data_IF_997298903954
#
_entry.id   IF_997298903954
#
_cell.length_a   1.000
_cell.length_b   1.000
_cell.length_c   1.000
_cell.angle_alpha   90.00
_cell.angle_beta   90.00
_cell.angle_gamma   90.00
#
_symmetry.space_group_name_H-M   'P 1'
#
loop_
_entity.id
_entity.type
_entity.pdbx_description
1 polymer ?
#
# COMPACT_ATOMS: atom_id res chain seq x y z
N UNK A 1 12.53 1.61 7.68
CA UNK A 1 10.93 1.06 7.15
C UNK A 1 9.72 1.90 7.27
N UNK A 2 8.99 2.51 8.30
CA UNK A 2 8.09 4.00 8.07
C UNK A 2 8.82 5.08 7.52
N UNK A 3 10.27 4.95 8.08
CA UNK A 3 11.22 6.45 7.35
C UNK A 3 10.78 6.34 5.83
N UNK A 4 11.01 5.24 5.08
CA UNK A 4 11.57 5.27 3.99
C UNK A 4 10.23 5.36 2.74
N UNK A 5 9.24 5.14 3.77
CA UNK A 5 7.84 5.24 3.33
C UNK A 5 7.23 7.00 3.93
N UNK A 6 8.07 7.02 4.31
CA UNK A 6 7.53 8.96 4.99
C UNK A 6 6.18 8.64 5.41
N UNK A 7 5.85 7.82 6.51
CA UNK A 7 5.42 7.19 7.65
C UNK A 7 5.57 7.51 9.14
N UNK A 8 6.85 8.22 9.25
CA UNK A 8 7.44 8.29 10.50
C UNK A 8 7.16 9.63 11.02
N UNK A 9 6.33 10.23 10.13
CA UNK A 9 5.99 11.82 10.84
C UNK A 9 4.67 11.61 10.25
N UNK A 10 3.75 12.35 10.86
CA UNK A 10 2.28 12.71 10.50
C UNK A 10 2.49 13.69 9.18
N UNK A 11 3.00 14.53 9.71
CA UNK A 11 3.25 15.39 8.33
C UNK A 11 3.28 14.98 6.68
N UNK A 12 4.31 13.65 7.03
CA UNK A 12 4.85 13.70 5.44
C UNK A 12 4.11 12.28 5.74
N UNK A 13 3.36 11.77 6.28
CA UNK A 13 2.00 10.83 5.93
C UNK A 13 0.87 11.59 5.53
N UNK A 14 0.62 12.60 5.73
CA UNK A 14 0.15 13.55 5.27
C UNK A 14 -0.33 13.59 4.39
N UNK A 15 1.18 14.39 3.73
CA UNK A 15 1.62 14.41 2.20
C UNK A 15 1.41 13.44 1.11
N UNK A 16 1.73 12.34 2.01
CA UNK A 16 1.36 10.58 0.60
C UNK A 16 0.29 10.49 0.62
N UNK A 17 -0.88 10.84 1.92
CA UNK A 17 -2.65 10.98 1.83
C UNK A 17 -3.35 11.86 0.90
N UNK A 18 -2.34 12.83 1.07
CA UNK A 18 -3.14 14.16 0.13
C UNK A 18 -2.73 13.42 -1.35
N UNK A 19 -1.20 12.98 -1.87
CA UNK A 19 -0.47 12.30 -3.03
C UNK A 19 -1.83 11.58 -3.48
N UNK A 20 -1.90 10.54 -2.61
CA UNK A 20 -3.12 9.17 -2.80
C UNK A 20 -4.66 10.23 -3.35
N UNK A 21 -5.21 11.29 -2.74
CA UNK A 21 -6.56 12.33 -3.03
C UNK A 21 -6.19 12.55 -4.72
N UNK A 22 -5.06 13.01 -4.96
CA UNK A 22 -4.46 13.91 -5.83
C UNK A 22 -4.63 12.56 -7.64
N UNK A 23 -4.61 11.62 -7.02
CA UNK A 23 -4.74 10.37 -8.09
C UNK A 23 -5.70 10.35 -8.91
N UNK A 24 -6.97 10.42 -8.14
CA UNK A 24 -8.22 10.72 -8.70
C UNK A 24 -8.76 11.96 -9.72
N UNK A 25 -7.30 12.87 -9.58
CA UNK A 25 -8.39 14.06 -10.52
C UNK A 25 -7.88 13.90 -11.73
N UNK A 26 -8.58 13.90 -12.65
CA UNK A 26 -8.55 14.06 -14.06
C UNK A 26 -7.62 14.18 -14.59
N UNK A 27 -6.68 15.29 -13.97
CA UNK A 27 -5.76 16.38 -14.50
C UNK A 27 -4.34 16.07 -14.14
N UNK A 28 -4.12 14.85 -13.30
CA UNK A 28 -3.02 14.34 -13.44
C UNK A 28 -2.79 12.59 -13.98
N UNK A 29 -2.20 12.51 -14.72
CA UNK A 29 -2.00 10.60 -15.21
C UNK A 29 -0.80 10.40 -14.16
N UNK A 30 -1.44 9.02 -13.48
CA UNK A 30 -0.77 8.11 -12.79
C UNK A 30 1.15 8.38 -13.37
N UNK A 31 1.03 8.41 -14.55
CA UNK A 31 2.36 8.92 -15.52
C UNK A 31 3.42 9.49 -14.64
N UNK A 32 2.79 10.69 -14.05
CA UNK A 32 3.96 11.68 -13.86
C UNK A 32 3.94 11.82 -12.35
N UNK A 33 3.03 10.50 -11.18
CA UNK A 33 3.40 10.53 -10.06
C UNK A 33 5.08 9.26 -9.16
N UNK A 34 4.99 8.70 -9.65
CA UNK A 34 5.87 7.80 -9.83
C UNK A 34 5.42 7.18 -8.42
N UNK A 35 4.65 6.29 -8.54
CA UNK A 35 3.89 5.76 -7.09
C UNK A 35 4.82 4.12 -6.78
N UNK A 36 4.73 4.62 -5.14
CA UNK A 36 5.16 3.72 -4.51
C UNK A 36 4.56 1.73 -4.91
N UNK A 37 5.02 1.07 -4.28
CA UNK A 37 4.31 -0.40 -4.84
C UNK A 37 2.88 -0.69 -3.77
N UNK A 38 2.38 -0.07 -2.84
CA UNK A 38 2.19 -0.14 -1.88
C UNK A 38 0.74 0.88 -2.76
N UNK A 39 0.77 1.75 -2.90
CA UNK A 39 -0.04 2.82 -3.55
C UNK A 39 -0.47 2.27 -5.10
N UNK A 40 0.04 1.44 -5.54
CA UNK A 40 -0.23 0.65 -7.00
C UNK A 40 -1.33 0.00 -6.59
N UNK A 41 -1.39 -0.98 -5.38
CA UNK A 41 -1.86 -1.81 -4.68
C UNK A 41 -3.55 -1.71 -5.00
N UNK A 42 -3.66 0.19 -4.17
CA UNK A 42 -5.11 0.68 -4.02
C UNK A 42 -5.34 0.90 -4.62
N UNK A 43 -4.50 1.30 -6.16
CA UNK A 43 -5.18 1.95 -7.42
C UNK A 43 -5.92 0.82 -8.01
N UNK A 44 -4.62 -0.60 -7.73
CA UNK A 44 -5.80 -1.85 -8.01
C UNK A 44 -6.79 -2.30 -7.14
N UNK A 45 -7.02 -1.80 -6.46
CA UNK A 45 -8.55 -2.19 -5.48
C UNK A 45 -9.18 -1.54 -5.70
N UNK A 46 -9.53 0.41 -6.09
CA UNK A 46 -9.98 1.45 -6.11
C UNK A 46 -10.66 0.44 -7.75
N UNK A 47 -10.29 -0.09 -9.03
CA UNK A 47 -10.58 -0.87 -9.70
C UNK A 47 -11.64 -1.66 -9.83
N UNK A 48 -11.27 -2.74 -8.71
CA UNK A 48 -12.54 -3.50 -8.05
C UNK A 48 -13.63 -2.97 -7.21
N UNK A 49 -13.33 -1.86 -6.75
CA UNK A 49 -14.64 -0.97 -6.63
C UNK A 49 -15.36 -0.31 -7.78
N UNK A 50 -14.89 0.09 -8.74
CA UNK A 50 -15.01 0.19 -10.05
C UNK A 50 -15.77 -0.96 -10.96
N UNK A 51 -15.77 -2.02 -10.93
CA UNK A 51 -16.16 -2.87 -11.81
C UNK A 51 -17.28 -3.54 -10.78
N UNK A 52 -17.26 -3.46 -9.34
CA UNK A 52 -18.22 -4.01 -8.95
C UNK A 52 -19.68 -2.81 -8.78
N UNK A 53 -19.46 -1.36 -8.84
CA UNK A 53 -20.44 -0.82 -9.45
C UNK A 53 -20.93 -0.23 -10.61
N UNK A 54 -20.32 -1.23 -11.97
CA UNK A 54 -20.36 -1.12 -13.68
C UNK A 54 -19.91 -0.06 -14.25
N UNK A 55 -18.62 0.30 -13.73
CA UNK A 55 -17.99 1.31 -13.93
C UNK A 55 -16.56 0.78 -14.22
N UNK A 56 -16.73 0.22 -15.54
CA UNK A 56 -15.83 -0.99 -16.29
C UNK A 56 -14.86 -0.16 -16.87
N UNK A 57 -15.46 1.09 -17.37
CA UNK A 57 -14.52 1.41 -18.52
C UNK A 57 -13.34 2.35 -17.64
N UNK A 58 -14.11 2.87 -16.56
CA UNK A 58 -12.95 3.44 -15.38
C UNK A 58 -11.58 2.78 -15.08
N UNK A 59 -13.05 1.55 -14.69
CA UNK A 59 -11.43 0.27 -13.96
C UNK A 59 -10.61 0.27 -15.40
N UNK A 60 -11.11 0.08 -16.53
CA UNK A 60 -9.89 -0.61 -17.53
C UNK A 60 -9.12 0.49 -17.70
N UNK A 61 -9.83 1.85 -17.90
CA UNK A 61 -8.72 2.83 -18.40
C UNK A 61 -7.97 3.10 -17.40
N UNK A 62 -8.03 3.34 -15.63
CA UNK A 62 -7.22 3.21 -14.63
C UNK A 62 -5.99 1.86 -14.65
N UNK A 63 -6.56 1.02 -15.19
CA UNK A 63 -5.60 -0.06 -14.81
C UNK A 63 -4.28 -0.27 -16.31
N UNK A 64 -5.19 0.23 -17.83
CA UNK A 64 -4.29 0.77 -18.70
C UNK A 64 -2.99 2.07 -18.57
N UNK A 65 -3.15 3.22 -17.75
CA UNK A 65 -2.51 4.15 -17.45
C UNK A 65 -1.65 3.82 -16.25
N UNK A 66 -2.23 2.73 -15.14
CA UNK A 66 -1.24 2.14 -14.14
C UNK A 66 -0.24 1.24 -14.80
N UNK A 67 -0.20 0.45 -15.90
CA UNK A 67 0.54 -0.37 -16.53
C UNK A 67 1.65 0.17 -17.47
N UNK A 68 1.62 1.41 -17.99
CA UNK A 68 1.39 2.20 -18.78
C UNK A 68 1.32 1.53 -20.77
N UNK A 69 -0.06 0.71 -20.25
CA UNK A 69 -0.26 0.09 -21.46
C UNK A 69 -1.80 -1.35 -20.84
N UNK A 70 -1.68 -1.97 -21.83
CA UNK A 70 -3.08 -2.90 -22.32
C UNK A 70 -2.46 -4.09 -21.20
N UNK A 71 -3.29 -4.48 -20.05
CA UNK A 71 -2.40 -5.99 -19.63
C UNK A 71 -3.42 -6.82 -19.83
N UNK A 72 -2.94 -8.48 -20.07
CA UNK A 72 -3.64 -9.38 -20.47
C UNK A 72 -4.82 -10.09 -19.43
N UNK A 73 -5.83 -10.28 -19.44
CA UNK A 73 -6.67 -10.77 -18.29
C UNK A 73 -6.66 -11.34 -17.31
N UNK A 74 -5.62 -12.42 -17.05
CA UNK A 74 -4.84 -13.06 -16.69
C UNK A 74 -3.99 -12.23 -15.09
N UNK A 75 -3.56 -11.38 -15.88
CA UNK A 75 -2.45 -10.81 -15.07
C UNK A 75 -3.71 -9.52 -14.45
N UNK A 76 -4.70 -9.16 -14.72
CA UNK A 76 -5.55 -8.50 -14.04
C UNK A 76 -6.25 -9.75 -13.18
N UNK A 77 -6.77 -10.58 -13.24
CA UNK A 77 -7.17 -11.69 -12.46
C UNK A 77 -6.47 -11.68 -11.40
N UNK A 78 -5.43 -11.71 -11.59
CA UNK A 78 -3.71 -12.42 -10.33
C UNK A 78 -3.49 -11.29 -9.26
N UNK A 79 -3.90 -9.53 -9.80
CA UNK A 79 -3.89 -8.51 -9.17
C UNK A 79 -4.66 -8.39 -8.57
N UNK A 80 -5.77 -8.48 -9.24
CA UNK A 80 -7.04 -8.15 -8.54
C UNK A 80 -7.26 -9.53 -6.97
N UNK A 81 -6.98 -10.71 -7.38
CA UNK A 81 -6.70 -11.46 -6.52
C UNK A 81 -5.51 -11.30 -5.05
N UNK A 82 -4.49 -10.68 -5.70
CA UNK A 82 -3.54 -10.32 -4.80
C UNK A 82 -4.29 -9.02 -4.16
N UNK A 83 -4.99 -8.40 -3.99
CA UNK A 83 -5.55 -7.56 -3.13
C UNK A 83 -6.57 -8.16 -2.38
N UNK A 84 -7.24 -8.90 -2.63
CA UNK A 84 -8.13 -10.08 -1.83
C UNK A 84 -7.35 -10.29 -0.96
N UNK A 85 -6.57 -10.81 -1.07
CA UNK A 85 -5.62 -11.46 -0.27
C UNK A 85 -4.91 -10.94 1.25
N UNK A 86 -3.96 -9.85 0.60
CA UNK A 86 -4.03 -8.37 1.26
C UNK A 86 -4.36 -8.06 2.70
N UNK A 87 -5.40 -7.96 2.28
CA UNK A 87 -7.43 -7.33 3.06
C UNK A 87 -7.44 -8.65 3.84
N UNK A 88 -7.73 -9.77 3.55
CA UNK A 88 -7.53 -10.56 4.01
C UNK A 88 -6.62 -11.31 5.39
N UNK A 89 -5.45 -10.32 4.85
CA UNK A 89 -4.37 -10.58 5.67
C UNK A 89 -4.25 -9.72 6.73
N UNK A 90 -4.19 -8.26 6.37
CA UNK A 90 -4.52 -7.04 7.35
C UNK A 90 -5.63 -7.18 7.91
N UNK A 91 -6.58 -7.49 7.93
CA UNK A 91 -7.69 -7.82 8.30
C UNK A 91 -7.61 -8.69 9.56
N UNK A 92 -7.37 -9.88 9.54
CA UNK A 92 -6.67 -10.86 10.13
C UNK A 92 -5.65 -10.56 11.76
N UNK A 93 -4.71 -9.63 11.09
CA UNK A 93 -3.85 -9.72 11.44
C UNK A 93 -4.36 -8.23 12.64
N UNK A 94 -5.11 -7.16 12.60
CA UNK A 94 -6.11 -6.43 12.87
C UNK A 94 -6.76 -7.22 14.20
N UNK A 95 -7.62 -8.24 14.10
CA UNK A 95 -8.11 -8.78 14.99
C UNK A 95 -7.06 -9.77 15.94
N UNK A 96 -6.23 -10.05 15.28
CA UNK A 96 -5.42 -10.91 16.76
C UNK A 96 -4.21 -9.90 17.18
N UNK A 97 -4.03 -8.71 16.64
CA UNK A 97 -3.27 -7.81 17.38
C UNK A 97 -3.77 -6.84 17.74
N UNK A 98 -4.89 -6.31 18.00
CA UNK A 98 -5.87 -5.48 18.19
C UNK A 98 -5.35 -3.63 17.76
N UNK A 99 -4.48 -3.84 16.67
CA UNK A 99 -3.53 -2.49 16.39
C UNK A 99 -3.31 -1.99 14.87
N UNK A 100 -3.54 -0.94 15.03
CA UNK A 100 -3.27 -0.32 13.67
C UNK A 100 -2.24 -0.53 12.88
N UNK A 101 -1.49 -0.77 13.27
CA UNK A 101 -0.06 -1.54 12.73
C UNK A 101 -0.35 -2.49 11.86
N UNK A 102 -1.41 -3.39 11.78
CA UNK A 102 -2.18 -4.42 11.23
C UNK A 102 -2.18 -3.82 9.71
N UNK A 103 -2.45 -2.84 9.62
CA UNK A 103 -2.96 -1.68 8.33
C UNK A 103 -2.01 -1.37 7.46
N UNK A 104 -0.72 -1.01 8.38
CA UNK A 104 0.63 -0.36 7.71
C UNK A 104 1.22 -2.16 7.20
N UNK A 105 1.43 -2.47 7.43
CA UNK A 105 2.12 -4.16 7.18
C UNK A 105 1.95 -3.96 5.80
N UNK A 106 1.42 -3.55 4.92
CA UNK A 106 1.59 -3.98 3.74
C UNK A 106 2.48 -2.87 3.35
N UNK A 107 2.94 -1.64 3.84
CA UNK A 107 3.49 -0.94 3.56
C UNK A 107 4.90 -1.31 3.83
N UNK A 108 4.98 -1.73 5.09
CA UNK A 108 6.10 -2.12 5.81
C UNK A 108 6.59 -3.52 4.60
N UNK A 109 5.86 -4.34 4.02
CA UNK A 109 6.56 -5.14 3.34
C UNK A 109 6.90 -4.49 1.89
N UNK A 110 7.00 -3.29 1.47
CA UNK A 110 7.48 -2.66 -0.12
C UNK A 110 7.40 -3.85 -0.92
N UNK A 111 6.53 -4.90 -0.85
CA UNK A 111 6.31 -5.78 -2.38
C UNK A 111 5.72 -5.33 -3.23
N UNK A 112 6.70 -5.07 -4.20
CA UNK A 112 5.72 -4.68 -5.23
C UNK A 112 4.48 -5.75 -5.62
N UNK A 113 3.36 -5.25 -6.68
CA UNK A 113 2.55 -5.49 -7.12
C UNK A 113 2.97 -6.86 -8.20
N UNK A 114 4.10 -6.66 -8.95
CA UNK A 114 4.50 -7.64 -9.71
C UNK A 114 4.71 -9.19 -9.08
N UNK A 115 5.70 -9.16 -7.39
CA UNK A 115 5.49 -9.58 -7.07
C UNK A 115 4.21 -10.78 -6.21
N UNK A 116 3.38 -9.93 -5.57
CA UNK A 116 2.22 -9.91 -5.13
C UNK A 116 1.53 -10.82 -6.37
N UNK A 117 1.10 -10.53 -7.60
CA UNK A 117 0.41 -11.43 -8.25
C UNK A 117 1.00 -13.03 -8.77
N UNK A 118 1.99 -12.58 -7.76
CA UNK A 118 2.33 -14.33 -8.30
C UNK A 118 2.62 -15.02 -7.03
N UNK A 119 1.88 -14.96 -6.18
CA UNK A 119 1.69 -16.08 -4.97
C UNK A 119 0.84 -16.55 -4.44
N UNK A 120 0.83 -17.98 -4.50
CA UNK A 120 -0.45 -18.48 -4.20
C UNK A 120 -0.84 -18.75 -2.53
N UNK A 121 -2.15 -18.25 -2.75
CA UNK A 121 -3.04 -18.62 -1.14
C UNK A 121 -2.15 -18.94 -0.40
N UNK A 122 -1.43 -20.24 -0.80
CA UNK A 122 -1.39 -21.00 0.78
C UNK A 122 0.32 -20.02 1.09
N UNK A 123 0.83 -19.61 0.25
CA UNK A 123 1.81 -18.58 0.52
C UNK A 123 1.64 -17.46 1.84
N UNK A 124 0.19 -16.77 1.13
CA UNK A 124 -0.14 -15.76 2.61
C UNK A 124 -0.41 -16.58 3.28
N UNK A 125 -1.50 -17.73 3.54
CA UNK A 125 -1.71 -18.43 4.61
C UNK A 125 -0.17 -18.70 5.49
N UNK A 126 0.49 -18.74 4.96
CA UNK A 126 1.73 -19.27 5.75
C UNK A 126 2.38 -17.79 6.19
N UNK A 127 2.41 -16.81 5.72
CA UNK A 127 2.84 -15.60 6.20
C UNK A 127 1.81 -15.11 7.29
N UNK A 128 0.28 -14.91 7.19
CA UNK A 128 -0.20 -14.84 8.10
C UNK A 128 0.24 -15.96 9.32
N UNK A 129 -0.02 -16.94 9.40
CA UNK A 129 0.51 -17.93 10.39
C UNK A 129 2.05 -17.66 11.00
N UNK A 130 2.97 -17.13 10.27
CA UNK A 130 4.09 -16.53 10.93
C UNK A 130 4.18 -15.44 11.63
N UNK A 131 3.11 -13.91 10.61
CA UNK A 131 3.05 -12.78 11.45
C UNK A 131 2.11 -12.89 12.52
N UNK A 132 1.17 -13.29 13.02
CA UNK A 132 -0.10 -13.76 13.90
C UNK A 132 0.70 -14.72 14.97
N UNK A 133 2.34 -15.18 14.91
CA UNK A 133 2.41 -15.57 16.13
C UNK A 133 3.48 -14.25 16.65
N UNK A 134 3.62 -13.26 15.55
CA UNK A 134 4.51 -12.15 16.65
C UNK A 134 3.41 -11.34 16.53
N UNK A 135 3.21 -10.72 17.99
CA UNK A 135 2.74 -9.48 18.37
C UNK A 135 3.52 -8.88 18.10
N UNK A 136 3.22 -7.06 17.72
CA UNK A 136 4.52 -6.11 17.78
C UNK A 136 4.76 -5.88 18.77
N UNK A 137 6.05 -5.55 19.37
CA UNK A 137 6.39 -4.90 20.67
C UNK A 137 6.53 -3.34 20.71
N UNK A 138 6.09 -2.54 19.54
CA UNK A 138 6.33 -1.42 20.00
C UNK A 138 5.01 -0.59 20.09
N UNK A 139 4.58 0.61 21.42
CA UNK A 139 3.90 1.63 21.27
C UNK A 139 3.67 2.55 20.15
N UNK A 140 3.74 1.92 18.85
CA UNK A 140 3.23 2.92 17.91
C UNK A 140 2.31 4.10 18.31
N UNK A 141 2.46 5.43 19.25
CA UNK A 141 1.85 5.80 19.52
C UNK A 141 1.22 7.12 18.33
N UNK A 142 1.47 6.58 17.15
CA UNK A 142 1.56 7.58 15.98
C UNK A 142 0.87 6.80 14.89
N UNK A 143 0.44 4.96 15.58
CA UNK A 143 -0.47 4.28 13.78
C UNK A 143 -1.15 4.95 13.19
N UNK A 144 -1.20 5.36 11.51
CA UNK A 144 -2.75 5.90 11.66
C UNK A 144 -3.15 4.62 10.62
N UNK A 145 -4.38 4.43 11.12
CA UNK A 145 -5.58 3.23 10.31
C UNK A 145 -5.59 3.57 8.73
N UNK A 146 -4.17 2.93 8.08
CA UNK A 146 -4.20 3.10 6.50
C UNK A 146 -4.48 1.59 5.71
N UNK A 147 -5.95 1.52 6.45
CA UNK A 147 -6.71 0.48 6.33
C UNK A 147 -7.06 0.74 4.15
N UNK A 148 -7.01 -0.39 3.64
CA UNK A 148 -7.23 -0.53 1.94
C UNK A 148 -8.63 0.27 1.89
N UNK A 149 -9.76 -0.19 2.22
CA UNK A 149 -11.51 0.32 2.05
C UNK A 149 -10.91 1.86 2.40
N UNK A 150 -10.50 2.31 3.19
CA UNK A 150 -10.38 3.80 3.88
C UNK A 150 -9.37 4.65 2.65
N UNK A 151 -8.30 4.26 1.73
CA UNK A 151 -7.24 4.67 1.06
C UNK A 151 -8.20 4.98 -0.06
N UNK A 152 -8.74 3.42 -0.46
CA UNK A 152 -9.15 3.14 -1.73
C UNK A 152 -10.70 4.80 -1.55
N UNK A 153 -11.31 4.59 -0.74
CA UNK A 153 -12.26 6.32 -0.69
C UNK A 153 -11.61 7.47 -0.54
N UNK A 154 -10.27 7.55 -0.53
CA UNK A 154 -9.92 8.82 -0.66
C UNK A 154 -9.83 8.69 -1.65
N UNK A 155 -9.17 8.28 -2.63
CA UNK A 155 -9.12 7.81 -3.93
C UNK A 155 -10.49 8.17 -4.81
N UNK A 156 -11.70 7.19 -4.61
CA UNK A 156 -12.76 7.36 -4.98
C UNK A 156 -13.96 8.39 -3.84
N UNK A 157 -13.79 9.25 -3.55
CA UNK A 157 -14.31 10.29 -2.82
C UNK A 157 -16.20 10.48 -2.81
N UNK A 158 -16.37 10.19 -4.37
CA UNK A 158 -18.00 9.92 -4.37
C UNK A 158 -18.80 8.47 -4.19
N UNK A 159 -17.61 7.47 -3.72
CA UNK A 159 -18.35 6.17 -3.42
C UNK A 159 -18.48 5.97 -1.97
N UNK A 160 -19.70 4.89 -1.29
CA UNK A 160 -20.00 4.84 0.24
C UNK A 160 -18.91 3.86 0.79
N UNK A 161 -18.66 3.73 1.97
CA UNK A 161 -17.72 2.87 2.43
C UNK A 161 -18.44 1.52 2.30
N UNK A 162 -19.59 1.49 2.42
CA UNK A 162 -20.27 0.05 1.98
C UNK A 162 -20.32 -0.39 1.15
N UNK A 163 -19.90 0.38 0.22
CA UNK A 163 -20.16 -0.14 -1.55
C UNK A 163 -18.61 -0.49 -1.74
N UNK A 164 -17.34 0.33 -1.31
CA UNK A 164 -16.20 0.00 -0.98
C UNK A 164 -16.02 -1.41 -0.35
N UNK A 165 -16.47 -1.50 0.63
CA UNK A 165 -16.39 -2.46 1.55
C UNK A 165 -17.18 -3.86 0.72
N UNK A 166 -17.91 -3.95 0.25
CA UNK A 166 -18.45 -5.21 -0.48
C UNK A 166 -17.72 -5.30 -1.56
N UNK A 167 -17.51 -4.50 -2.31
CA UNK A 167 -16.72 -5.21 -3.55
C UNK A 167 -15.23 -5.51 -3.40
N UNK A 168 -14.73 -4.84 -1.89
CA UNK A 168 -13.40 -5.52 -1.17
C UNK A 168 -13.93 -6.59 -0.43
N UNK A 169 -14.48 -7.01 -0.28
CA UNK A 169 -14.81 -8.45 0.51
C UNK A 169 -14.56 -8.39 1.98
N UNK A 170 -14.40 -7.47 2.80
CA UNK A 170 -14.66 -6.56 3.75
C UNK A 170 -15.59 -5.99 4.69
N UNK A 171 -15.91 -6.24 6.02
CA UNK A 171 -16.76 -5.39 7.00
C UNK A 171 -15.87 -4.91 7.85
N UNK A 172 -14.19 -4.80 8.10
CA UNK A 172 -13.64 -4.61 9.70
C UNK A 172 -13.98 -3.42 10.60
N UNK A 173 -14.00 -2.29 9.94
CA UNK A 173 -14.12 -1.20 10.08
C UNK A 173 -15.49 -0.31 9.25
N UNK A 174 -16.07 0.65 10.16
CA UNK A 174 -16.74 1.41 10.23
C UNK A 174 -17.34 2.87 9.77
N UNK A 175 -18.22 3.54 9.28
CA UNK A 175 -17.75 5.04 9.41
C UNK A 175 -17.29 5.89 10.13
N UNK A 176 -17.92 5.76 11.51
CA UNK A 176 -17.23 6.33 12.67
C UNK A 176 -15.50 5.90 12.96
N UNK A 177 -15.44 4.57 12.00
CA UNK A 177 -13.69 4.87 11.99
C UNK A 177 -12.93 5.77 10.92
N UNK A 178 -14.27 5.30 9.83
CA UNK A 178 -13.43 6.38 8.84
C UNK A 178 -13.64 7.82 8.95
N UNK A 179 -14.72 8.63 10.05
CA UNK A 179 -14.32 9.85 10.24
C UNK A 179 -13.15 10.28 11.52
N UNK A 180 -12.65 9.17 12.46
CA UNK A 180 -11.88 9.22 13.08
C UNK A 180 -10.64 9.24 12.20
N UNK A 181 -10.52 8.56 11.11
CA UNK A 181 -9.40 8.01 9.89
C UNK A 181 -9.01 9.96 9.35
N UNK A 182 -10.08 10.13 9.30
CA UNK A 182 -10.24 11.46 8.12
C UNK A 182 -10.32 12.81 9.03
N UNK A 183 -10.30 12.43 10.35
CA UNK A 183 -9.80 13.82 11.27
C UNK A 183 -8.37 13.65 11.47
N UNK A 184 -7.72 12.56 11.19
CA UNK A 184 -6.73 12.81 11.72
C UNK A 184 -5.53 12.74 10.78
N UNK A 185 -6.32 12.05 9.58
CA UNK A 185 -5.14 12.16 8.41
C UNK A 185 -5.46 13.63 7.67
N UNK A 186 -6.77 13.99 7.86
CA UNK A 186 -7.16 15.62 6.79
C UNK A 186 -7.18 16.95 8.14
N UNK A 187 -6.68 16.56 9.28
CA UNK A 187 -7.06 17.60 10.47
C UNK A 187 -6.83 18.81 10.22
N UNK A 188 -7.64 20.00 10.38
CA UNK A 188 -6.98 21.11 10.03
C UNK A 188 -5.75 21.76 9.94
N UNK A 189 -4.70 21.41 9.16
CA UNK A 189 -3.26 21.99 9.25
C UNK A 189 -3.87 23.63 7.85
N UNK A 190 -4.25 25.02 8.94
CA UNK A 190 -4.13 26.10 8.33
C UNK A 190 -3.09 26.19 7.06
N UNK A 191 -1.73 26.04 7.39
CA UNK A 191 -0.75 25.98 6.31
C UNK A 191 -0.21 24.64 5.77
N UNK A 192 -1.30 23.65 5.58
CA UNK A 192 -1.27 22.88 4.47
C UNK A 192 -1.44 23.56 3.30
N UNK A 193 -0.84 23.86 2.33
CA UNK A 193 -1.17 24.41 0.50
C UNK A 193 -0.99 23.09 -0.02
N UNK A 194 -1.16 22.01 -0.78
CA UNK A 194 -1.13 20.95 -1.76
C UNK A 194 -0.02 21.41 -2.58
N UNK A 195 -0.43 22.63 -3.05
CA UNK A 195 0.51 23.75 -3.98
C UNK A 195 1.66 24.40 -3.29
N UNK A 196 1.95 24.51 -2.42
CA UNK A 196 2.55 25.54 -2.05
C UNK A 196 3.94 24.13 -1.82
N UNK A 197 3.36 22.95 -1.04
CA UNK A 197 4.12 22.31 -0.20
C UNK A 197 4.91 21.41 -1.17
N UNK A 198 4.39 21.10 -2.61
CA UNK A 198 5.11 20.56 -3.79
C UNK A 198 6.20 21.24 -4.53
N UNK A 199 6.39 22.58 -4.37
CA UNK A 199 7.53 23.23 -4.65
C UNK A 199 8.75 23.10 -3.55
N UNK A 200 8.55 23.09 -2.39
CA UNK A 200 9.34 23.13 -1.46
C UNK A 200 10.01 21.60 -1.78
N UNK A 201 9.31 20.43 -1.93
CA UNK A 201 9.71 19.43 -1.95
C UNK A 201 10.99 19.44 -3.41
N UNK A 202 11.01 19.96 -4.20
CA UNK A 202 11.86 20.35 -5.36
C UNK A 202 13.23 20.82 -4.80
N UNK A 203 13.09 21.87 -3.86
CA UNK A 203 14.16 22.36 -3.39
C UNK A 203 15.46 21.44 -2.45
N UNK A 204 14.66 20.18 -1.35
CA UNK A 204 14.84 19.72 -0.49
C UNK A 204 15.61 18.65 -0.78
N UNK A 205 15.23 17.94 -2.16
CA UNK A 205 16.19 16.65 -2.64
C UNK A 205 17.54 16.89 -2.51
N UNK A 206 18.00 15.59 -1.43
CA UNK A 206 19.48 16.04 -1.92
C UNK A 206 20.11 15.52 -3.22
N UNK A 207 21.21 16.11 -3.60
CA UNK A 207 21.67 15.94 -5.27
C UNK A 207 22.47 14.33 -5.42
N UNK A 208 21.88 13.41 -4.38
CA UNK A 208 22.62 12.03 -4.73
C UNK A 208 21.81 11.19 -5.63
N UNK A 209 21.10 11.52 -6.12
CA UNK A 209 20.03 10.74 -7.32
C UNK A 209 20.50 10.94 -8.83
N UNK A 210 21.51 11.73 -8.96
CA UNK A 210 22.25 12.67 -10.39
C UNK A 210 23.20 11.82 -10.85
N UNK A 211 23.85 10.72 -10.29
CA UNK A 211 25.25 9.75 -10.90
C UNK A 211 25.39 8.92 -10.92
N UNK A 212 24.37 7.76 -11.33
CA UNK A 212 24.49 6.84 -11.79
C UNK A 212 24.27 6.58 -13.33
N UNK A 213 24.14 7.43 -14.36
CA UNK A 213 24.49 7.19 -15.75
C UNK A 213 25.59 7.43 -16.07
N UNK A 214 26.70 6.59 -16.40
CA UNK A 214 27.46 6.00 -17.55
C UNK A 214 28.22 5.21 -17.15
N UNK A 215 28.63 4.14 -18.59
CA UNK A 215 29.02 2.79 -18.65
C UNK A 215 29.21 1.79 -17.95
N UNK A 216 28.36 0.62 -18.38
CA UNK A 216 29.03 -1.03 -19.41
C UNK A 216 27.91 -1.59 -19.82
N UNK A 217 28.68 -1.94 -20.93
CA UNK A 217 28.06 -3.20 -21.85
C UNK A 217 27.02 -4.16 -21.42
N UNK A 218 26.09 -4.67 -22.10
CA UNK A 218 25.22 -5.86 -21.76
C UNK A 218 25.92 -6.66 -21.12
N UNK A 219 25.51 -7.07 -19.87
CA UNK A 219 25.53 -8.76 -19.13
C UNK A 219 24.05 -9.48 -19.64
N UNK A 220 24.43 -10.84 -20.41
CA UNK A 220 23.40 -11.35 -20.37
C UNK A 220 22.38 -11.53 -19.32
N UNK A 221 21.01 -11.94 -19.43
CA UNK A 221 20.22 -12.25 -17.97
C UNK A 221 20.53 -13.57 -17.53
N UNK A 222 20.78 -13.60 -15.98
CA UNK A 222 21.07 -14.40 -15.20
C UNK A 222 19.41 -15.30 -15.44
N UNK A 223 20.08 -16.48 -15.81
CA UNK A 223 18.84 -17.28 -15.52
C UNK A 223 18.19 -17.55 -14.07
N UNK A 224 17.22 -17.51 -14.50
CA UNK A 224 15.71 -17.29 -12.86
C UNK A 224 16.07 -18.63 -11.51
N UNK A 225 16.73 -19.40 -11.94
CA UNK A 225 17.18 -20.35 -10.89
C UNK A 225 18.45 -20.25 -9.84
N UNK A 226 18.45 -18.70 -10.33
CA UNK A 226 19.49 -18.44 -8.90
C UNK A 226 19.20 -16.99 -7.85
N UNK A 227 18.39 -16.59 -8.19
CA UNK A 227 17.37 -15.67 -6.51
C UNK A 227 17.28 -17.18 -5.27
N UNK A 228 18.46 -17.30 -4.97
CA UNK A 228 17.95 -17.30 -3.83
C UNK A 228 18.01 -16.72 -2.63
N UNK A 229 17.45 -15.33 -2.95
CA UNK A 229 16.79 -14.36 -2.03
C UNK A 229 15.87 -14.65 -1.76
N UNK A 230 15.43 -14.81 -0.01
CA UNK A 230 14.21 -14.94 0.33
C UNK A 230 13.53 -13.61 0.81
N UNK A 231 12.40 -13.25 -0.23
CA UNK A 231 11.56 -12.17 0.14
C UNK A 231 11.09 -11.83 2.08
N UNK A 232 11.20 -13.02 2.58
CA UNK A 232 11.24 -13.26 3.76
C UNK A 232 12.30 -12.96 5.06
N UNK A 233 13.27 -12.32 4.19
CA UNK A 233 14.16 -12.01 5.01
C UNK A 233 14.14 -10.70 6.17
N UNK A 234 13.24 -10.23 5.28
CA UNK A 234 13.24 -8.45 5.80
C UNK A 234 11.92 -8.46 6.85
N UNK A 235 11.48 -9.10 7.49
CA UNK A 235 10.73 -9.68 9.04
C UNK A 235 11.77 -10.02 9.81
N UNK A 236 12.90 -9.31 10.27
CA UNK A 236 13.57 -9.76 11.20
C UNK A 236 13.08 -9.45 12.84
N UNK A 237 11.77 -10.31 12.96
CA UNK A 237 11.11 -10.17 14.37
C UNK A 237 11.58 -11.10 15.18
N UNK A 238 12.77 -10.94 16.18
CA UNK A 238 13.19 -11.95 17.39
C UNK A 238 12.79 -12.30 18.01
N UNK A 239 12.68 -14.12 17.92
CA UNK A 239 11.89 -14.79 18.82
C UNK A 239 12.24 -14.65 20.35
N UNK A 240 11.90 -13.91 21.33
CA UNK A 240 11.51 -14.20 22.60
C UNK A 240 11.93 -15.02 23.22
N UNK A 241 13.61 -15.88 23.01
CA UNK A 241 13.56 -16.84 24.07
C UNK A 241 13.73 -16.55 25.66
N UNK A 242 12.70 -17.05 26.21
CA UNK A 242 12.13 -17.16 27.72
C UNK A 242 12.88 -18.34 28.06
N UNK A 243 14.28 -18.68 28.36
CA UNK A 243 14.97 -20.01 29.00
C UNK A 243 14.47 -19.65 30.15
N UNK A 244 13.83 -20.27 31.11
CA UNK A 244 13.99 -20.82 32.34
C UNK A 244 14.84 -19.68 33.31
N UNK A 245 13.96 -19.78 34.74
CA UNK A 245 14.26 -19.41 36.02
C UNK A 245 13.21 -19.55 36.73
N UNK A 246 12.78 -21.06 37.06
CA UNK A 246 12.25 -21.73 38.25
C UNK A 246 13.70 -22.88 38.66
#
# INVERSE_FOLDING_TARGET
MRRLHGLDNPRKAKHKLARLKMINSTQHPYRQLGLDHWEKLIVIAATLVDVHLGNDDIADKTLAELHQGQLCHDTIFRDRKAVHEVIKLTDCLYLNWQDDLAFEVLILMDTPTSILRLQSIQKFEKLKGELQQCKPFTETQDSMKLYIPFLVRLIRSNYSLSDIQMALGTSLLNESDWESFVRVSCGHDPTYDPIRDMWIIQETLPSHYQEEQESTSPKRPIPVDQIKGSVWDIVRIRKSNNLSRV
#
